data_IF_955640228334
#
_entry.id   IF_955640228334
#
_cell.length_a   1.000
_cell.length_b   1.000
_cell.length_c   1.000
_cell.angle_alpha   90.00
_cell.angle_beta   90.00
_cell.angle_gamma   90.00
#
_symmetry.space_group_name_H-M   'P 1'
#
loop_
_entity.id
_entity.type
_entity.pdbx_description
1 polymer ?
#
# COMPACT_ATOMS: atom_id res chain seq x y z
N UNK A 1 48.90 -15.70 34.80
CA UNK A 1 47.70 -14.67 34.49
C UNK A 1 48.37 -13.64 33.80
N UNK A 2 48.34 -13.82 32.54
CA UNK A 2 48.76 -12.47 31.63
C UNK A 2 47.74 -11.30 31.41
N UNK A 3 48.70 -9.99 31.04
CA UNK A 3 48.34 -8.85 31.51
C UNK A 3 47.05 -8.89 29.86
N UNK A 4 47.16 -9.72 29.01
CA UNK A 4 46.61 -10.06 28.00
C UNK A 4 44.92 -10.42 28.32
N UNK A 5 44.89 -11.60 28.93
CA UNK A 5 43.67 -12.28 29.36
C UNK A 5 43.22 -11.07 30.41
N UNK A 6 43.15 -10.28 31.12
CA UNK A 6 42.81 -8.88 31.48
C UNK A 6 42.21 -8.08 30.48
N UNK A 7 42.89 -7.80 29.54
CA UNK A 7 42.36 -6.49 28.39
C UNK A 7 40.95 -7.63 27.51
N UNK A 8 41.21 -8.97 27.64
CA UNK A 8 39.90 -9.49 26.81
C UNK A 8 38.57 -9.64 27.89
N UNK A 9 38.98 -9.72 29.14
CA UNK A 9 37.95 -9.72 30.17
C UNK A 9 36.78 -7.84 30.01
N UNK A 10 37.82 -7.45 30.26
CA UNK A 10 37.46 -5.85 29.87
C UNK A 10 36.99 -5.40 28.32
N UNK A 11 37.55 -5.72 27.16
CA UNK A 11 36.72 -5.58 25.97
C UNK A 11 35.60 -6.21 25.89
N UNK A 12 35.42 -8.00 26.65
CA UNK A 12 34.04 -8.14 26.75
C UNK A 12 32.93 -7.53 27.47
N UNK A 13 33.30 -7.39 28.65
CA UNK A 13 32.49 -6.18 29.23
C UNK A 13 32.13 -4.86 28.71
N UNK A 14 32.75 -4.80 28.23
CA UNK A 14 32.70 -3.26 27.32
C UNK A 14 31.21 -3.35 26.35
N UNK A 15 31.74 -4.75 25.69
CA UNK A 15 30.72 -5.03 24.54
C UNK A 15 29.37 -5.47 24.56
N UNK A 16 29.20 -6.57 26.05
CA UNK A 16 28.28 -6.88 26.55
C UNK A 16 27.84 -5.39 27.23
N UNK A 17 28.32 -4.33 28.01
CA UNK A 17 27.80 -3.26 28.24
C UNK A 17 27.04 -2.18 26.92
N UNK A 18 27.63 -2.28 26.04
CA UNK A 18 26.88 -1.52 24.98
C UNK A 18 25.80 -2.23 24.61
N UNK A 19 26.17 -3.83 24.46
CA UNK A 19 24.78 -5.14 23.88
C UNK A 19 23.80 -4.31 25.02
N UNK A 20 24.11 -3.88 26.20
CA UNK A 20 22.97 -4.09 27.40
C UNK A 20 22.73 -2.79 27.46
N UNK A 21 23.49 -1.08 26.98
CA UNK A 21 22.56 -0.11 27.10
C UNK A 21 21.64 -0.21 25.36
N UNK A 22 21.85 -0.99 24.28
CA UNK A 22 21.14 -1.25 23.42
C UNK A 22 20.02 -2.24 23.52
N UNK A 23 20.34 -2.99 24.00
CA UNK A 23 19.06 -4.29 24.63
C UNK A 23 17.96 -2.91 25.48
N UNK A 24 18.57 -1.90 26.50
CA UNK A 24 17.80 -1.20 27.11
C UNK A 24 16.36 -0.55 26.66
N UNK A 25 17.48 0.09 25.48
CA UNK A 25 16.66 1.30 24.48
C UNK A 25 15.32 0.52 23.33
N UNK A 26 15.61 -1.18 24.03
CA UNK A 26 14.89 -1.67 22.67
C UNK A 26 13.65 -2.51 23.76
N UNK A 27 13.43 -2.04 25.20
CA UNK A 27 12.80 -2.75 26.04
C UNK A 27 11.77 -2.12 26.41
N UNK A 28 11.35 -0.39 25.93
CA UNK A 28 10.08 0.08 26.37
C UNK A 28 8.81 0.52 25.19
N UNK A 29 8.36 -0.53 24.44
CA UNK A 29 7.19 -0.07 23.61
C UNK A 29 6.32 0.64 23.97
N UNK A 30 6.32 1.37 24.81
CA UNK A 30 5.59 2.16 25.51
C UNK A 30 5.57 3.53 26.04
N UNK A 31 6.43 4.25 25.24
CA UNK A 31 6.52 5.75 25.61
C UNK A 31 7.89 6.37 24.33
N UNK A 32 7.42 6.66 23.19
CA UNK A 32 7.61 8.08 22.35
C UNK A 32 6.92 7.64 20.89
N UNK A 33 5.79 7.02 20.76
CA UNK A 33 5.44 7.29 19.25
C UNK A 33 4.49 8.61 19.23
N UNK A 34 4.37 9.45 20.35
CA UNK A 34 3.65 10.73 19.85
C UNK A 34 4.43 11.71 19.72
N UNK A 35 5.89 11.86 19.35
CA UNK A 35 6.33 12.76 18.89
C UNK A 35 6.80 12.51 16.82
N UNK A 36 6.23 11.33 16.41
CA UNK A 36 6.20 10.87 15.27
C UNK A 36 5.01 11.70 14.54
N UNK A 37 3.55 11.22 15.24
CA UNK A 37 2.55 11.72 14.49
C UNK A 37 2.07 12.68 13.84
N UNK A 38 2.62 14.00 15.16
CA UNK A 38 2.54 15.67 14.59
C UNK A 38 3.73 15.83 13.46
N UNK A 39 4.50 15.34 12.71
CA UNK A 39 5.32 15.36 12.03
C UNK A 39 4.62 15.32 10.60
N UNK A 40 3.28 14.96 10.48
CA UNK A 40 2.36 14.73 9.19
C UNK A 40 1.75 15.76 9.22
N UNK A 41 1.29 15.66 8.00
CA UNK A 41 0.21 16.89 7.64
C UNK A 41 -0.97 17.16 8.61
N UNK A 42 -1.17 18.46 8.79
CA UNK A 42 -2.71 18.38 10.10
C UNK A 42 -3.68 17.87 9.19
N UNK A 43 -3.82 17.63 8.03
CA UNK A 43 -4.63 17.82 7.22
C UNK A 43 -5.32 15.69 7.14
N UNK A 44 -6.92 15.56 7.74
CA UNK A 44 -7.03 14.91 7.78
C UNK A 44 -7.62 13.84 6.41
N UNK A 45 -8.14 12.69 6.90
CA UNK A 45 -7.59 11.25 5.62
C UNK A 45 -8.28 12.04 4.69
N UNK A 46 -10.04 12.28 4.43
CA UNK A 46 -10.52 12.98 3.21
C UNK A 46 -9.97 14.37 2.62
N UNK A 47 -8.99 15.45 3.70
CA UNK A 47 -8.44 16.09 2.93
C UNK A 47 -6.92 15.41 1.84
N UNK A 48 -6.34 14.54 2.45
CA UNK A 48 -5.24 13.87 1.95
C UNK A 48 -5.79 13.39 0.84
N UNK A 49 -6.92 13.22 0.64
CA UNK A 49 -7.72 11.87 -0.62
C UNK A 49 -8.09 12.78 -1.76
N UNK A 50 -8.43 14.28 -1.08
CA UNK A 50 -8.91 14.99 -2.49
C UNK A 50 -7.32 15.83 -2.79
N UNK A 51 -6.63 16.11 -1.67
CA UNK A 51 -5.04 16.40 -2.40
C UNK A 51 -4.80 15.62 -3.22
N UNK A 52 -4.59 13.97 -3.39
CA UNK A 52 -4.04 12.77 -4.24
C UNK A 52 -5.14 12.91 -5.19
N UNK A 53 -6.42 13.06 -5.40
CA UNK A 53 -6.92 13.07 -6.31
C UNK A 53 -6.71 13.96 -7.41
N UNK A 54 -6.13 15.30 -6.38
CA UNK A 54 -6.07 16.33 -7.38
C UNK A 54 -4.59 16.20 -8.40
N UNK A 55 -3.50 15.66 -7.51
CA UNK A 55 -2.44 15.18 -8.26
C UNK A 55 -2.42 14.29 -9.27
N UNK A 56 -3.79 12.63 -9.16
CA UNK A 56 -3.71 12.22 -9.89
C UNK A 56 -4.13 12.74 -11.18
N UNK A 57 -5.19 14.20 -11.27
CA UNK A 57 -5.83 14.52 -12.45
C UNK A 57 -4.61 15.13 -13.25
N UNK A 58 -3.64 15.71 -12.76
CA UNK A 58 -2.49 16.55 -13.03
C UNK A 58 -1.41 15.70 -13.71
N UNK A 59 -1.68 14.70 -13.33
CA UNK A 59 -0.81 12.81 -13.55
C UNK A 59 0.64 12.95 -12.75
N UNK A 60 0.26 13.63 -11.91
CA UNK A 60 1.90 13.79 -10.78
C UNK A 60 1.40 12.39 -10.35
N UNK A 61 1.75 10.80 -10.75
CA UNK A 61 1.68 9.64 -9.91
C UNK A 61 2.11 9.81 -8.71
N UNK A 62 3.59 10.27 -8.54
CA UNK A 62 4.63 9.93 -7.68
C UNK A 62 3.83 11.05 -6.53
N UNK A 63 3.42 12.48 -6.58
CA UNK A 63 3.02 13.09 -5.80
C UNK A 63 1.42 12.23 -5.09
N UNK A 64 0.75 11.72 -6.08
CA UNK A 64 -0.61 11.29 -5.45
C UNK A 64 -0.41 10.18 -4.69
N UNK A 65 0.75 8.77 -4.82
CA UNK A 65 1.13 8.06 -4.42
C UNK A 65 1.28 8.23 -2.97
N UNK A 66 2.11 9.66 -3.22
CA UNK A 66 3.02 9.92 -1.55
C UNK A 66 2.03 10.54 -0.70
N UNK A 67 0.99 11.08 -1.14
CA UNK A 67 0.04 11.88 -0.82
C UNK A 67 -1.47 10.70 0.09
N UNK A 68 -1.69 9.70 -0.59
CA UNK A 68 -2.56 8.43 -0.36
C UNK A 68 -2.22 7.73 0.77
N UNK A 69 -0.44 7.41 0.59
CA UNK A 69 0.37 6.46 1.47
C UNK A 69 -0.05 7.63 2.81
N UNK A 70 0.00 8.63 2.83
CA UNK A 70 -0.07 9.42 3.80
C UNK A 70 -1.63 9.12 4.52
N UNK A 71 -2.62 9.22 3.89
CA UNK A 71 -3.82 9.38 3.94
C UNK A 71 -3.83 7.93 4.19
N UNK A 72 -3.38 6.63 4.62
CA UNK A 72 -3.74 5.46 4.61
C UNK A 72 -2.80 5.36 6.29
N UNK A 73 -1.67 6.26 6.62
CA UNK A 73 -1.35 6.32 8.22
C UNK A 73 -2.36 7.38 8.68
N UNK A 74 -3.28 7.63 7.97
CA UNK A 74 -4.52 8.38 9.26
C UNK A 74 -5.95 7.84 9.05
N UNK A 75 -5.96 6.94 8.26
CA UNK A 75 -7.16 5.73 8.23
C UNK A 75 -7.08 4.74 7.14
N UNK A 76 -5.91 4.08 8.42
CA UNK A 76 -5.41 2.66 8.05
C UNK A 76 -6.25 1.61 7.54
N UNK A 77 -6.57 0.70 6.70
CA UNK A 77 -7.52 0.23 6.07
C UNK A 77 -8.74 0.41 5.20
N UNK A 78 -8.43 1.63 5.34
CA UNK A 78 -10.14 2.54 4.23
C UNK A 78 -9.56 1.88 2.48
N UNK A 79 -10.88 1.29 2.26
CA UNK A 79 -10.78 0.82 0.78
C UNK A 79 -11.22 1.67 -0.53
N UNK A 80 -11.14 3.17 0.26
CA UNK A 80 -11.13 3.36 -1.00
C UNK A 80 -9.81 4.33 -1.22
N UNK A 81 -8.88 4.38 -0.03
CA UNK A 81 -7.39 4.48 -0.11
C UNK A 81 -6.38 3.86 -1.10
N UNK A 82 -6.69 2.62 -0.56
CA UNK A 82 -5.99 1.45 -1.11
C UNK A 82 -6.47 1.38 -2.80
N UNK A 83 -7.60 0.95 -2.79
CA UNK A 83 -8.06 0.96 -4.39
C UNK A 83 -6.77 2.24 -4.85
N UNK A 84 -7.46 3.75 -4.19
CA UNK A 84 -6.50 4.68 -5.35
C UNK A 84 -4.90 4.90 -5.18
N UNK A 85 -4.47 4.38 -4.11
CA UNK A 85 -3.13 4.00 -4.08
C UNK A 85 -2.84 2.61 -5.38
N UNK A 86 -3.45 1.58 -5.40
CA UNK A 86 -3.41 0.47 -6.99
C UNK A 86 -3.54 1.11 -7.93
N UNK A 87 -4.63 2.29 -8.17
CA UNK A 87 -5.00 2.70 -9.53
C UNK A 87 -3.31 3.89 -9.76
N UNK A 88 -3.07 4.26 -8.95
CA UNK A 88 -2.13 5.00 -9.15
C UNK A 88 -0.94 4.29 -9.59
N UNK A 89 -0.56 3.01 -8.72
CA UNK A 89 0.69 2.31 -9.29
C UNK A 89 0.41 1.61 -10.62
N UNK A 90 -0.94 0.89 -10.88
CA UNK A 90 -1.17 0.87 -12.47
C UNK A 90 -0.93 1.61 -13.13
N UNK A 91 -1.17 3.86 -13.20
CA UNK A 91 -0.78 4.09 -13.92
C UNK A 91 0.80 4.48 -13.69
N UNK A 92 1.63 4.01 -13.30
CA UNK A 92 2.85 4.22 -12.99
C UNK A 92 3.24 2.68 -14.05
N UNK A 93 2.38 1.79 -14.48
CA UNK A 93 2.55 0.65 -14.98
C UNK A 93 3.69 -0.32 -13.59
N UNK A 94 3.25 -0.37 -12.54
CA UNK A 94 3.78 -0.61 -11.74
C UNK A 94 2.41 -2.48 -11.02
N UNK A 95 2.30 -2.76 -12.19
CA UNK A 95 1.24 -3.36 -12.15
C UNK A 95 1.20 -4.55 -10.86
N UNK A 96 2.10 -5.47 -10.83
CA UNK A 96 2.03 -6.31 -9.53
C UNK A 96 1.68 -5.93 -7.73
N UNK A 97 2.45 -4.46 -7.70
CA UNK A 97 2.12 -3.35 -6.10
C UNK A 97 0.80 -3.07 -6.83
N UNK A 98 0.01 -3.05 -7.78
CA UNK A 98 -1.34 -2.05 -7.57
C UNK A 98 -2.17 -3.46 -7.34
N UNK A 99 -1.83 -4.99 -8.43
CA UNK A 99 -2.90 -5.82 -7.87
C UNK A 99 -2.92 -5.77 -6.46
N UNK A 100 -1.42 -6.27 -5.28
CA UNK A 100 -1.61 -6.72 -3.88
C UNK A 100 -2.45 -5.10 -3.24
N UNK A 101 -2.57 -4.29 -3.75
CA UNK A 101 -3.39 -2.98 -2.83
C UNK A 101 -4.54 -3.31 -3.34
N UNK A 102 -4.98 -3.37 -4.55
CA UNK A 102 -6.41 -4.05 -5.11
C UNK A 102 -6.88 -5.06 -4.09
N UNK A 103 -6.49 -6.52 -4.32
CA UNK A 103 -6.75 -7.29 -2.93
C UNK A 103 -6.79 -7.05 -1.84
N UNK A 104 -5.92 -6.09 -1.15
CA UNK A 104 -6.00 -5.28 0.09
C UNK A 104 -7.33 -4.36 0.10
N UNK A 105 -7.96 -3.64 -0.98
CA UNK A 105 -9.07 -3.14 -1.10
C UNK A 105 -10.33 -3.89 -0.57
N UNK A 106 -9.97 -5.05 -1.53
CA UNK A 106 -11.51 -6.23 -1.48
C UNK A 106 -11.48 -6.92 -0.83
N UNK A 107 -10.12 -7.16 0.66
CA UNK A 107 -10.35 -7.65 2.12
C UNK A 107 -11.14 -6.29 3.01
N UNK A 108 -11.06 -5.47 2.45
CA UNK A 108 -11.78 -4.46 3.29
C UNK A 108 -13.31 -3.77 2.76
N UNK A 109 -13.22 -4.37 1.27
CA UNK A 109 -14.78 -3.82 1.23
C UNK A 109 -14.85 -4.59 -0.14
N UNK A 110 -15.64 -6.00 -0.54
CA UNK A 110 -15.51 -6.82 -1.48
C UNK A 110 -16.57 -6.00 -2.23
N UNK A 111 -16.98 -5.16 -2.44
CA UNK A 111 -18.60 -4.81 -3.30
C UNK A 111 -18.44 -3.75 -3.99
N UNK A 112 -16.59 -3.71 -4.30
CA UNK A 112 -15.63 -2.11 -5.03
C UNK A 112 -16.32 -2.93 -6.82
N UNK A 113 -17.13 -2.20 -7.99
CA UNK A 113 -16.69 -3.07 -9.03
C UNK A 113 -15.59 -2.54 -9.82
N UNK A 114 -15.15 -1.17 -9.45
CA UNK A 114 -13.72 -0.34 -10.34
C UNK A 114 -12.72 -1.06 -10.20
N UNK A 115 -12.68 -1.96 -8.32
CA UNK A 115 -11.41 -2.80 -8.39
C UNK A 115 -11.18 -3.93 -9.25
N UNK A 116 -12.11 -4.86 -9.54
CA UNK A 116 -12.38 -5.63 -10.19
C UNK A 116 -12.16 -5.41 -11.65
N UNK A 117 -12.95 -4.09 -12.00
CA UNK A 117 -12.29 -3.43 -13.77
C UNK A 117 -11.19 -3.24 -13.53
N UNK A 118 -10.20 -2.83 -12.91
CA UNK A 118 -9.04 -2.21 -13.27
C UNK A 118 -8.09 -3.78 -12.90
N UNK A 119 -8.15 -4.81 -12.14
CA UNK A 119 -7.72 -5.87 -11.81
C UNK A 119 -7.47 -6.68 -13.12
N UNK A 120 -8.86 -6.46 -14.17
CA UNK A 120 -9.14 -7.33 -15.29
C UNK A 120 -8.16 -6.56 -16.56
N UNK A 121 -8.10 -5.02 -16.58
CA UNK A 121 -7.22 -4.43 -17.10
C UNK A 121 -6.23 -5.19 -17.67
N UNK A 122 -5.32 -4.87 -16.05
CA UNK A 122 -4.15 -5.63 -15.88
C UNK A 122 -3.61 -7.32 -16.15
N UNK A 123 -4.86 -7.97 -15.98
CA UNK A 123 -4.59 -9.50 -16.34
C UNK A 123 -4.64 -9.56 -17.84
N UNK A 124 -5.43 -8.48 -18.81
CA UNK A 124 -5.69 -8.69 -19.92
C UNK A 124 -4.62 -7.91 -20.71
N UNK A 125 -3.69 -6.86 -20.40
CA UNK A 125 -2.05 -6.43 -20.19
C UNK A 125 -1.13 -7.67 -20.24
N UNK A 126 -1.53 -8.51 -19.44
CA UNK A 126 -0.60 -9.59 -19.64
C UNK A 126 -1.24 -11.10 -20.31
N UNK A 127 -2.03 -10.15 -21.26
CA UNK A 127 -2.57 -11.97 -22.05
C UNK A 127 -3.07 -13.27 -21.02
N UNK A 128 -3.87 -12.41 -19.99
CA UNK A 128 -4.30 -13.60 -19.30
C UNK A 128 -5.61 -13.60 -19.08
N UNK A 129 -6.56 -14.28 -19.74
CA UNK A 129 -7.91 -13.52 -20.52
C UNK A 129 -9.04 -14.39 -20.03
N UNK A 130 -8.01 -15.50 -19.21
CA UNK A 130 -8.84 -16.15 -18.24
C UNK A 130 -9.50 -15.21 -16.75
N UNK A 131 -8.12 -15.06 -16.34
CA UNK A 131 -8.29 -14.21 -15.01
C UNK A 131 -9.02 -13.04 -15.58
N UNK A 132 -8.57 -12.00 -16.38
CA UNK A 132 -9.36 -10.86 -17.38
C UNK A 132 -11.16 -11.20 -17.07
N UNK A 133 -11.81 -11.76 -17.57
CA UNK A 133 -12.68 -12.43 -17.98
C UNK A 133 -13.56 -12.91 -16.23
N UNK A 134 -12.77 -13.09 -15.47
CA UNK A 134 -13.47 -13.87 -14.11
C UNK A 134 -13.27 -12.50 -13.68
N UNK A 135 -12.70 -11.73 -13.13
CA UNK A 135 -12.84 -9.83 -12.76
C UNK A 135 -13.66 -9.33 -13.33
N UNK A 136 -14.16 -9.14 -14.67
CA UNK A 136 -15.27 -8.63 -15.41
C UNK A 136 -16.80 -9.01 -15.11
N UNK A 137 -16.92 -10.32 -15.06
CA UNK A 137 -17.86 -11.04 -14.84
C UNK A 137 -18.12 -10.51 -12.96
N UNK A 138 -17.29 -10.24 -12.71
CA UNK A 138 -17.66 -9.75 -10.74
C UNK A 138 -17.68 -8.57 -10.65
N UNK A 139 -17.18 -7.59 -11.31
CA UNK A 139 -17.36 -6.46 -12.13
C UNK A 139 -19.10 -5.88 -12.84
N UNK A 140 -19.41 -6.80 -13.12
CA UNK A 140 -20.69 -6.65 -13.59
C UNK A 140 -21.45 -7.46 -12.95
N UNK A 141 -21.00 -8.18 -12.10
CA UNK A 141 -22.23 -8.79 -11.10
C UNK A 141 -22.91 -7.63 -10.28
N UNK A 142 -21.97 -7.11 -10.00
CA UNK A 142 -21.74 -5.90 -8.88
C UNK A 142 -22.47 -4.46 -9.83
N UNK A 143 -22.36 -4.38 -10.74
CA UNK A 143 -22.77 -2.92 -11.78
C UNK A 143 -22.91 -3.46 -13.05
N UNK A 144 -24.71 -3.67 -13.02
CA UNK A 144 -24.47 -4.49 -14.60
C UNK A 144 -24.50 -3.62 -15.57
N UNK A 145 -24.49 -1.97 -15.38
CA UNK A 145 -24.21 -1.02 -15.98
C UNK A 145 -22.94 -0.26 -16.27
N UNK A 146 -21.97 -1.12 -16.20
CA UNK A 146 -20.08 -0.53 -15.90
C UNK A 146 -20.12 -0.79 -17.50
N UNK A 147 -20.51 0.19 -18.35
CA UNK A 147 -20.06 -0.14 -19.55
C UNK A 147 -18.76 -0.58 -20.51
N UNK A 148 -17.98 0.20 -19.83
CA UNK A 148 -15.94 -0.14 -19.64
C UNK A 148 -15.96 -1.89 -19.55
N UNK A 149 -16.83 -2.37 -18.12
CA UNK A 149 -16.45 -3.67 -18.53
C UNK A 149 -17.12 -4.84 -19.43
N UNK A 150 -18.72 -4.01 -19.83
CA UNK A 150 -19.17 -4.88 -20.88
C UNK A 150 -17.96 -5.21 -22.34
N UNK A 151 -17.76 -3.78 -22.87
CA UNK A 151 -16.84 -3.53 -23.77
C UNK A 151 -15.61 -4.41 -23.93
N UNK A 152 -14.94 -4.67 -22.51
CA UNK A 152 -13.52 -5.33 -22.59
C UNK A 152 -14.13 -7.55 -22.35
N UNK A 153 -15.20 -7.15 -21.96
CA UNK A 153 -15.53 -8.60 -21.57
C UNK A 153 -15.85 -8.83 -23.28
N UNK A 154 -16.24 -8.38 -24.07
CA UNK A 154 -16.96 -8.84 -25.33
C UNK A 154 -15.83 -8.43 -26.13
N UNK A 155 -14.72 -8.09 -26.11
CA UNK A 155 -13.42 -8.19 -26.66
C UNK A 155 -12.69 -9.50 -26.49
N UNK A 156 -12.91 -9.89 -25.36
CA UNK A 156 -12.34 -11.17 -24.95
C UNK A 156 -12.87 -12.33 -25.80
N UNK A 157 -14.15 -12.27 -25.98
CA UNK A 157 -14.61 -13.87 -26.55
C UNK A 157 -14.68 -13.60 -27.97
N UNK A 158 -13.66 -13.39 -29.18
CA UNK A 158 -13.10 -13.62 -30.32
C UNK A 158 -11.55 -14.15 -30.02
#
# INVERSE_FOLDING_TARGET
>A
MTIFQLLMLGASAFFAYKIYEHIQTLQDPKEDDRRSVDAFSTFDASTLIQSGDEAMQKGDYQKALAIYSEANIKSPKNDEVLFKMGYTLAKQQRDDEALEYFDEALQEDADNPFTYLEMAKIYLKRDDKERAQNYLQKALALEPELQEAKELLEGIKV
#
